data_IF_942223169613
#
_entry.id   IF_942223169613
#
_cell.length_a   1.000
_cell.length_b   1.000
_cell.length_c   1.000
_cell.angle_alpha   90.00
_cell.angle_beta   90.00
_cell.angle_gamma   90.00
#
_symmetry.space_group_name_H-M   'P 1'
#
loop_
_entity.id
_entity.type
_entity.pdbx_description
1 polymer ?
#
# COMPACT_ATOMS: atom_id res chain seq x y z
N UNK A 1 -35.42 -18.55 -13.42
CA UNK A 1 -34.40 -17.85 -13.29
C UNK A 1 -33.29 -18.52 -12.58
N UNK A 2 -32.16 -18.41 -12.96
CA UNK A 2 -30.88 -18.86 -12.19
C UNK A 2 -30.74 -18.08 -11.21
N UNK A 3 -30.73 -18.12 -9.96
CA UNK A 3 -30.45 -17.17 -8.79
C UNK A 3 -28.60 -16.69 -9.15
N UNK A 4 -28.93 -15.02 -9.05
CA UNK A 4 -26.79 -15.21 -9.20
C UNK A 4 -26.66 -14.24 -7.95
N UNK A 5 -26.46 -14.48 -6.61
CA UNK A 5 -26.58 -13.77 -5.39
C UNK A 5 -25.41 -12.78 -5.46
N UNK A 6 -24.45 -13.08 -6.05
CA UNK A 6 -23.45 -12.01 -5.93
C UNK A 6 -23.48 -10.44 -6.85
N UNK A 7 -23.91 -11.20 -7.92
CA UNK A 7 -24.03 -10.05 -9.27
C UNK A 7 -25.47 -9.30 -8.61
N UNK A 8 -26.78 -9.75 -8.05
CA UNK A 8 -27.67 -9.46 -7.68
C UNK A 8 -27.09 -8.77 -6.03
N UNK A 9 -26.50 -8.55 -5.46
CA UNK A 9 -25.84 -7.86 -4.36
C UNK A 9 -25.15 -6.97 -4.89
N UNK A 10 -24.20 -7.32 -6.05
CA UNK A 10 -23.36 -5.85 -5.96
C UNK A 10 -24.22 -5.26 -7.01
N UNK A 11 -25.40 -5.72 -7.97
CA UNK A 11 -25.94 -4.41 -8.38
C UNK A 11 -26.71 -3.43 -7.95
N UNK A 12 -27.19 -4.05 -6.36
CA UNK A 12 -28.27 -3.48 -5.49
C UNK A 12 -27.20 -3.02 -4.85
N UNK A 13 -25.96 -2.88 -4.50
CA UNK A 13 -25.54 -1.94 -3.60
C UNK A 13 -24.50 -0.90 -4.26
N UNK A 14 -23.97 -1.19 -6.01
CA UNK A 14 -24.12 0.02 -6.42
C UNK A 14 -25.30 1.57 -6.81
N UNK A 15 -26.59 0.98 -7.20
CA UNK A 15 -27.40 0.68 -7.31
C UNK A 15 -28.15 2.33 -6.10
N UNK A 16 -27.77 1.67 -4.69
CA UNK A 16 -28.53 2.83 -3.30
C UNK A 16 -27.28 4.03 -3.24
N UNK A 17 -26.00 4.18 -4.19
CA UNK A 17 -25.13 5.28 -4.18
C UNK A 17 -24.92 5.94 -2.49
N UNK A 18 -24.64 4.87 -2.12
CA UNK A 18 -24.04 5.35 -0.30
C UNK A 18 -22.55 5.45 -0.48
N UNK A 19 -22.26 7.10 0.57
CA UNK A 19 -20.93 6.88 0.86
C UNK A 19 -19.93 6.27 0.97
N UNK A 20 -19.22 5.25 0.27
CA UNK A 20 -17.87 4.67 0.82
C UNK A 20 -17.12 5.25 1.59
N UNK A 21 -16.70 4.49 2.76
CA UNK A 21 -15.76 4.66 4.12
C UNK A 21 -15.29 3.41 4.08
N UNK A 22 -15.30 2.43 3.32
CA UNK A 22 -14.27 1.21 2.94
C UNK A 22 -13.40 1.15 1.85
N UNK A 23 -12.26 0.53 1.93
CA UNK A 23 -11.71 -0.26 0.81
C UNK A 23 -12.61 -0.61 -0.54
N UNK A 24 -12.03 -0.44 -1.54
CA UNK A 24 -11.25 0.48 -2.61
C UNK A 24 -10.91 2.22 -2.40
N UNK A 25 -9.86 2.52 -2.28
CA UNK A 25 -9.88 4.16 -2.12
C UNK A 25 -10.67 4.59 -3.50
N UNK A 26 -10.69 4.16 -4.81
CA UNK A 26 -11.14 4.80 -5.96
C UNK A 26 -12.32 4.99 -6.05
N UNK A 27 -13.61 4.81 -4.88
CA UNK A 27 -14.55 5.24 -4.75
C UNK A 27 -15.58 4.94 -5.73
N UNK A 28 -15.71 4.23 -6.46
CA UNK A 28 -16.70 3.57 -7.89
C UNK A 28 -15.64 4.38 -9.03
N UNK A 29 -16.94 4.85 -9.86
CA UNK A 29 -16.18 4.91 -11.16
C UNK A 29 -16.12 6.47 -11.81
N UNK A 30 -16.76 7.52 -10.52
CA UNK A 30 -17.33 8.47 -11.00
C UNK A 30 -15.94 9.84 -11.29
N UNK A 31 -15.03 9.76 -10.30
CA UNK A 31 -13.38 10.39 -10.83
C UNK A 31 -13.00 10.16 -12.28
N UNK A 32 -13.01 8.84 -12.57
CA UNK A 32 -12.59 8.46 -13.48
C UNK A 32 -13.21 9.10 -14.72
N UNK A 33 -14.84 8.98 -14.82
CA UNK A 33 -15.56 9.45 -15.56
C UNK A 33 -15.60 11.39 -15.59
N UNK A 34 -15.12 11.66 -14.54
CA UNK A 34 -14.96 12.90 -14.52
C UNK A 34 -13.52 13.52 -15.35
N UNK A 35 -12.64 12.56 -15.17
CA UNK A 35 -11.37 12.54 -15.99
C UNK A 35 -11.26 12.39 -17.22
N UNK A 36 -12.26 11.61 -18.06
CA UNK A 36 -12.26 11.47 -19.80
C UNK A 36 -11.58 9.79 -19.64
N UNK A 37 -11.84 8.86 -18.73
CA UNK A 37 -11.19 7.73 -18.71
C UNK A 37 -12.62 7.02 -19.12
N UNK A 38 -13.79 7.50 -19.66
CA UNK A 38 -15.25 7.04 -19.80
C UNK A 38 -15.00 5.59 -20.81
N UNK A 39 -14.16 5.61 -22.12
CA UNK A 39 -14.07 4.53 -23.11
C UNK A 39 -13.81 3.81 -22.55
N UNK A 40 -12.43 3.92 -21.39
CA UNK A 40 -11.55 2.50 -20.98
C UNK A 40 -12.43 1.63 -19.44
N UNK A 41 -13.46 2.60 -18.85
CA UNK A 41 -14.03 1.63 -18.31
C UNK A 41 -15.16 1.27 -19.14
N UNK A 42 -16.19 1.60 -19.70
CA UNK A 42 -16.76 0.52 -21.21
C UNK A 42 -16.27 -0.23 -21.53
N UNK A 43 -15.51 -0.48 -21.70
CA UNK A 43 -14.45 -1.59 -22.57
C UNK A 43 -13.43 -2.16 -21.53
N UNK A 44 -13.58 -2.30 -20.40
CA UNK A 44 -12.73 -2.57 -19.48
C UNK A 44 -12.39 -4.10 -19.49
N UNK A 45 -13.49 -5.02 -20.27
CA UNK A 45 -13.34 -6.81 -19.56
C UNK A 45 -12.60 -6.54 -21.52
N UNK A 46 -12.88 -6.04 -22.50
CA UNK A 46 -12.13 -6.12 -23.82
C UNK A 46 -10.66 -5.84 -23.30
N UNK A 47 -10.44 -4.93 -22.73
CA UNK A 47 -8.86 -4.65 -22.40
C UNK A 47 -8.50 -5.97 -21.37
N UNK A 48 -9.04 -6.79 -21.14
CA UNK A 48 -8.03 -7.84 -20.08
C UNK A 48 -7.43 -8.78 -21.10
N UNK A 49 -6.26 -8.28 -20.80
CA UNK A 49 -5.51 -9.14 -21.53
C UNK A 49 -4.57 -9.73 -21.04
N UNK A 50 -3.44 -10.64 -21.84
CA UNK A 50 -2.09 -11.15 -21.47
C UNK A 50 -0.45 -10.43 -21.51
N UNK A 51 0.43 -11.26 -22.15
CA UNK A 51 1.21 -11.15 -22.32
C UNK A 51 1.70 -11.25 -24.14
N UNK A 52 0.75 -10.25 -24.63
CA UNK A 52 0.31 -10.53 -26.24
C UNK A 52 1.20 -9.61 -26.93
N UNK A 53 1.67 -9.79 -28.24
CA UNK A 53 2.23 -8.51 -29.15
C UNK A 53 2.03 -7.32 -29.02
N UNK A 54 2.96 -6.55 -28.51
CA UNK A 54 2.88 -5.03 -28.15
C UNK A 54 2.73 -5.08 -26.45
N UNK A 55 2.70 -5.80 -25.70
CA UNK A 55 1.18 -5.80 -24.27
C UNK A 55 2.71 -5.50 -22.87
N UNK A 56 3.60 -6.04 -23.45
CA UNK A 56 5.19 -6.01 -22.38
C UNK A 56 4.90 -7.11 -21.46
N UNK A 57 5.91 -7.42 -20.86
CA UNK A 57 5.99 -8.29 -19.15
C UNK A 57 6.43 -6.91 -17.97
N UNK A 58 5.45 -7.77 -17.29
CA UNK A 58 5.97 -6.95 -16.09
C UNK A 58 7.00 -7.15 -15.29
N UNK A 59 7.64 -8.93 -15.59
CA UNK A 59 8.97 -8.88 -15.15
C UNK A 59 10.18 -8.60 -15.71
N UNK A 60 9.97 -8.25 -16.85
CA UNK A 60 10.83 -7.75 -17.83
C UNK A 60 10.30 -6.41 -18.94
N UNK A 61 10.17 -5.60 -18.34
CA UNK A 61 10.01 -4.37 -18.67
C UNK A 61 10.37 -3.50 -19.84
N UNK A 62 10.22 -3.92 -20.96
CA UNK A 62 11.05 -3.18 -22.10
C UNK A 62 9.85 -2.40 -22.89
N UNK A 63 8.76 -2.12 -22.94
CA UNK A 63 7.48 -1.26 -23.60
C UNK A 63 7.09 -0.48 -23.23
N UNK A 64 5.60 -0.84 -23.15
CA UNK A 64 4.54 0.08 -22.47
C UNK A 64 4.74 0.08 -20.95
N UNK A 65 4.90 -0.52 -20.20
CA UNK A 65 5.12 -1.03 -18.85
C UNK A 65 6.21 -0.12 -18.33
N UNK A 66 7.47 -0.29 -19.27
CA UNK A 66 8.39 0.40 -18.72
C UNK A 66 8.39 1.80 -18.95
N UNK A 67 7.37 2.45 -20.23
CA UNK A 67 7.10 3.53 -20.21
C UNK A 67 6.40 4.25 -19.29
N UNK A 68 5.60 3.29 -18.56
CA UNK A 68 4.64 4.04 -17.62
C UNK A 68 5.32 3.93 -16.17
N UNK A 69 6.50 2.64 -16.51
CA UNK A 69 6.87 3.14 -14.74
C UNK A 69 7.92 4.61 -14.60
N UNK A 70 8.11 4.71 -15.80
CA UNK A 70 9.45 5.75 -16.27
C UNK A 70 8.36 7.43 -15.99
N UNK A 71 7.03 7.48 -16.22
CA UNK A 71 6.32 8.57 -16.22
C UNK A 71 6.07 8.58 -14.51
N UNK A 72 5.59 7.13 -13.89
CA UNK A 72 5.37 7.37 -12.82
C UNK A 72 6.88 7.26 -11.86
N UNK A 73 8.25 7.62 -12.12
CA UNK A 73 9.69 7.90 -11.17
C UNK A 73 9.66 9.20 -11.45
N UNK A 74 9.39 9.82 -12.57
CA UNK A 74 9.57 11.29 -13.19
C UNK A 74 8.31 11.57 -11.93
N UNK A 75 7.20 11.64 -11.91
CA UNK A 75 6.20 12.12 -11.23
C UNK A 75 6.28 12.31 -9.44
N UNK A 76 6.85 11.17 -9.08
CA UNK A 76 7.44 11.26 -7.55
C UNK A 76 9.03 11.42 -7.36
N UNK A 77 9.47 12.07 -8.74
CA UNK A 77 10.96 12.44 -8.35
C UNK A 77 11.85 11.15 -7.90
N UNK A 78 11.64 10.10 -8.38
CA UNK A 78 12.43 8.85 -7.82
C UNK A 78 12.94 8.60 -9.00
N UNK A 79 14.32 7.89 -8.66
CA UNK A 79 14.88 6.75 -9.55
C UNK A 79 13.96 5.79 -10.34
N UNK A 80 13.10 4.80 -9.44
CA UNK A 80 12.59 3.70 -10.17
C UNK A 80 11.36 4.03 -9.43
N UNK A 81 10.16 3.74 -10.45
CA UNK A 81 8.55 3.24 -9.74
C UNK A 81 8.35 1.42 -9.97
N UNK A 82 8.24 0.80 -9.46
CA UNK A 82 7.50 -0.19 -9.61
C UNK A 82 6.13 -0.73 -9.50
N UNK A 83 5.34 -1.23 -10.20
CA UNK A 83 3.56 -1.93 -10.33
C UNK A 83 3.41 -2.99 -9.59
N UNK A 84 2.93 -3.25 -8.68
CA UNK A 84 2.61 -3.91 -7.96
C UNK A 84 1.10 -4.81 -7.87
N UNK A 85 1.54 -6.05 -8.41
CA UNK A 85 -0.09 -6.89 -8.75
C UNK A 85 -0.05 -7.72 -7.12
N UNK A 86 0.25 -7.75 -6.59
CA UNK A 86 0.16 -8.41 -4.86
C UNK A 86 -0.43 -6.94 -3.77
N UNK A 87 -1.20 -6.40 -3.98
CA UNK A 87 -1.39 -4.95 -3.53
C UNK A 87 -0.15 -4.45 -2.71
N UNK A 88 -0.60 -3.30 -1.90
CA UNK A 88 0.70 -2.78 -1.18
C UNK A 88 1.18 -4.11 -0.04
N UNK A 89 0.84 -4.82 0.19
CA UNK A 89 0.73 -5.80 1.25
C UNK A 89 2.38 -6.47 0.53
N UNK A 90 2.50 -7.05 -0.60
CA UNK A 90 3.30 -7.31 -1.40
C UNK A 90 4.23 -6.39 -1.35
N UNK A 91 4.38 -5.43 -1.74
CA UNK A 91 5.04 -4.39 -1.73
C UNK A 91 6.18 -3.58 -0.19
N UNK A 92 5.00 -3.69 0.88
CA UNK A 92 5.66 -3.63 1.99
C UNK A 92 7.01 -4.66 2.60
N UNK A 93 6.34 -5.69 2.15
CA UNK A 93 6.91 -6.87 2.29
C UNK A 93 8.33 -7.03 1.39
N UNK A 94 8.47 -6.83 0.68
CA UNK A 94 9.42 -6.67 -0.20
C UNK A 94 10.52 -5.18 0.19
N UNK A 95 9.57 -4.67 0.38
CA UNK A 95 10.45 -3.36 0.66
C UNK A 95 11.59 -3.64 1.86
N UNK A 96 10.61 -4.15 2.93
CA UNK A 96 11.62 -4.83 4.20
C UNK A 96 12.52 -5.41 4.16
N UNK A 97 12.15 -6.66 3.60
CA UNK A 97 13.36 -8.05 2.51
C UNK A 97 14.33 -7.17 2.25
N UNK A 98 13.95 -6.16 1.57
CA UNK A 98 15.33 -5.83 0.37
C UNK A 98 16.13 -4.87 1.43
N UNK A 99 15.57 -3.90 2.81
CA UNK A 99 16.31 -3.37 3.19
C UNK A 99 17.06 -3.88 4.37
N UNK A 100 16.38 -5.25 5.41
CA UNK A 100 17.20 -5.73 6.53
C UNK A 100 17.47 -7.02 6.08
N UNK A 101 18.47 -7.30 6.22
CA UNK A 101 19.33 -8.56 6.33
C UNK A 101 18.51 -9.75 6.97
N UNK A 102 18.41 -10.78 6.62
CA UNK A 102 18.02 -11.97 7.70
C UNK A 102 18.52 -11.82 9.40
N UNK A 103 17.47 -11.95 9.89
CA UNK A 103 18.28 -12.02 11.41
C UNK A 103 18.42 -10.53 12.17
N UNK A 104 18.67 -9.24 11.06
CA UNK A 104 18.70 -8.21 11.27
C UNK A 104 17.71 -7.14 12.25
N UNK A 105 17.64 -6.42 12.79
CA UNK A 105 16.81 -5.09 13.24
C UNK A 105 16.00 -4.52 12.69
N UNK A 106 14.87 -4.31 13.04
CA UNK A 106 14.02 -3.05 12.27
C UNK A 106 13.08 -2.19 13.10
N UNK A 107 13.44 -1.02 12.91
CA UNK A 107 12.67 -0.29 14.21
C UNK A 107 11.12 0.04 13.48
N UNK A 108 10.19 -0.20 14.28
CA UNK A 108 8.75 -0.02 13.86
C UNK A 108 7.67 0.31 14.40
N UNK A 109 6.72 0.91 13.63
CA UNK A 109 5.58 1.41 14.84
C UNK A 109 4.99 0.54 15.36
N UNK A 110 4.37 0.39 16.58
CA UNK A 110 3.52 -0.85 17.06
C UNK A 110 2.42 -1.20 16.45
N UNK A 111 1.55 -0.28 15.99
CA UNK A 111 0.50 0.34 15.56
C UNK A 111 0.50 -0.01 14.00
N UNK A 112 1.62 -0.91 14.02
CA UNK A 112 2.07 -0.88 11.88
C UNK A 112 1.05 -2.13 11.70
N UNK A 113 0.59 -1.72 9.99
CA UNK A 113 -0.37 -2.73 9.44
C UNK A 113 0.34 -4.28 9.53
N UNK A 114 -0.35 -5.09 9.40
CA UNK A 114 -0.11 -6.91 9.56
C UNK A 114 0.98 -7.21 8.42
N UNK A 115 1.17 -6.20 7.56
CA UNK A 115 1.75 -7.02 6.10
C UNK A 115 3.40 -7.25 7.07
N UNK A 116 3.68 -5.90 7.92
CA UNK A 116 4.94 -5.82 8.33
C UNK A 116 5.62 -7.02 9.16
N UNK A 117 4.40 -7.29 10.39
CA UNK A 117 4.75 -8.40 11.19
C UNK A 117 4.38 -9.54 10.40
N UNK A 118 4.54 -9.96 9.10
CA UNK A 118 4.36 -11.28 7.96
C UNK A 118 5.99 -10.82 7.82
N UNK A 119 6.31 -10.22 7.16
CA UNK A 119 7.72 -9.61 7.06
C UNK A 119 8.81 -10.05 8.09
N UNK A 120 8.94 -9.62 9.10
CA UNK A 120 9.81 -10.08 10.07
C UNK A 120 9.44 -11.79 10.31
N UNK A 121 7.81 -12.38 10.53
CA UNK A 121 8.25 -14.32 10.21
C UNK A 121 8.96 -14.29 9.23
N UNK A 122 8.67 -13.87 7.90
CA UNK A 122 9.54 -14.83 6.56
C UNK A 122 10.83 -14.43 6.35
N UNK A 123 11.59 -13.21 6.86
CA UNK A 123 12.90 -13.14 7.21
C UNK A 123 13.44 -13.33 8.53
N UNK A 124 13.04 -13.54 9.43
CA UNK A 124 13.29 -13.71 10.55
C UNK A 124 13.84 -12.68 11.26
N UNK A 125 13.29 -11.46 10.90
CA UNK A 125 13.34 -10.10 11.43
C UNK A 125 12.95 -9.77 12.93
N UNK A 126 14.00 -9.31 13.31
CA UNK A 126 13.85 -8.89 14.90
C UNK A 126 13.01 -7.57 15.21
N UNK A 127 11.84 -7.37 15.37
CA UNK A 127 11.47 -5.63 15.77
C UNK A 127 11.88 -5.15 17.08
N UNK A 128 12.00 -4.21 16.56
CA UNK A 128 11.99 -2.59 18.00
C UNK A 128 10.98 -1.88 17.28
N UNK A 129 10.27 -1.85 18.67
CA UNK A 129 8.80 -1.28 18.79
C UNK A 129 8.94 -0.23 19.33
N UNK A 130 8.69 0.85 18.08
CA UNK A 130 8.71 2.63 18.61
C UNK A 130 6.54 2.25 19.26
N UNK A 131 6.64 3.00 20.33
CA UNK A 131 5.26 3.41 20.19
C UNK A 131 4.59 4.50 20.09
N UNK A 132 3.41 4.49 19.72
CA UNK A 132 2.13 5.78 19.45
C UNK A 132 2.29 6.52 21.03
N UNK A 133 2.25 7.99 20.84
CA UNK A 133 1.53 8.38 21.74
C UNK A 133 -0.28 7.86 22.49
N UNK A 134 -0.67 8.05 23.35
CA UNK A 134 -2.33 7.54 23.24
C UNK A 134 -2.87 8.93 23.34
N UNK A 135 -3.83 9.25 22.78
CA UNK A 135 -4.86 10.16 23.19
C UNK A 135 -5.56 9.93 23.82
N UNK A 136 -5.81 9.32 24.95
CA UNK A 136 -6.90 9.14 25.79
C UNK A 136 -8.05 9.66 26.30
N UNK A 137 -8.17 10.64 25.83
CA UNK A 137 -10.03 11.48 25.32
C UNK A 137 -10.58 10.62 24.48
N UNK A 138 -10.14 9.76 23.52
CA UNK A 138 -10.28 8.72 22.41
C UNK A 138 -10.05 6.98 22.18
N UNK A 139 -8.98 6.89 23.17
CA UNK A 139 -8.63 5.68 23.60
C UNK A 139 -8.13 5.32 22.49
N UNK A 140 -7.41 6.13 21.18
CA UNK A 140 -6.81 5.71 20.03
C UNK A 140 -5.42 5.99 20.01
N UNK A 141 -4.67 5.57 19.33
CA UNK A 141 -2.91 5.82 19.00
C UNK A 141 -2.79 6.88 18.17
N UNK A 142 -1.84 8.20 18.68
CA UNK A 142 -2.20 9.24 17.72
C UNK A 142 -0.46 9.17 17.32
N UNK A 143 0.10 10.27 17.13
CA UNK A 143 2.02 10.38 16.64
C UNK A 143 2.65 9.27 16.90
N UNK A 144 3.45 8.95 16.34
CA UNK A 144 4.90 8.33 16.61
C UNK A 144 6.08 9.98 16.73
N UNK A 145 6.65 10.26 17.69
CA UNK A 145 7.81 10.97 18.37
C UNK A 145 9.04 11.00 17.12
N UNK A 146 9.38 11.90 16.96
CA UNK A 146 10.98 11.89 16.44
C UNK A 146 11.84 11.33 17.71
N UNK A 147 11.76 11.52 18.78
CA UNK A 147 12.28 10.95 20.17
C UNK A 147 12.08 9.71 20.42
N UNK A 148 10.75 9.54 20.23
CA UNK A 148 10.37 8.17 20.31
C UNK A 148 11.33 7.00 19.22
N UNK A 149 11.44 7.53 18.05
CA UNK A 149 12.43 7.03 16.71
C UNK A 149 14.14 7.07 17.71
N UNK A 150 14.20 8.29 17.82
CA UNK A 150 15.63 8.58 18.20
C UNK A 150 16.12 7.70 19.25
N UNK A 151 15.57 7.23 20.53
CA UNK A 151 15.43 6.48 21.48
C UNK A 151 15.35 4.84 21.31
N UNK A 152 14.53 4.58 20.21
CA UNK A 152 14.25 3.49 19.55
C UNK A 152 16.37 2.45 18.83
N UNK A 153 17.12 3.99 18.25
CA UNK A 153 17.85 3.66 17.32
C UNK A 153 19.11 3.79 18.30
N UNK A 154 18.99 4.54 19.37
CA UNK A 154 19.96 4.73 19.97
C UNK A 154 20.32 3.62 21.44
N UNK A 155 19.25 3.01 21.50
CA UNK A 155 19.28 1.64 22.43
C UNK A 155 19.55 0.90 21.31
N UNK A 156 19.12 0.93 19.61
CA UNK A 156 19.70 0.11 18.96
C UNK A 156 20.51 0.29 17.72
N UNK A 157 21.70 0.45 17.42
CA UNK A 157 22.35 0.85 16.89
C UNK A 157 22.65 0.14 15.89
N UNK A 158 22.66 -0.93 15.66
CA UNK A 158 22.52 -2.07 14.60
C UNK A 158 21.51 -2.53 13.77
N UNK A 159 20.23 -1.65 14.16
CA UNK A 159 19.09 -1.61 13.63
C UNK A 159 19.19 -0.95 11.96
N UNK A 160 18.46 -2.25 10.75
CA UNK A 160 18.98 -1.86 9.71
C UNK A 160 17.99 -0.67 9.01
N UNK A 161 16.42 -0.32 9.42
CA UNK A 161 15.65 0.22 8.96
C UNK A 161 14.77 0.88 10.13
N UNK A 162 14.10 2.04 9.52
CA UNK A 162 12.73 2.47 10.43
C UNK A 162 11.84 2.00 9.99
N UNK A 163 10.57 1.60 9.97
CA UNK A 163 9.23 2.26 9.81
C UNK A 163 7.99 2.16 10.10
N UNK A 164 7.33 3.24 9.76
CA UNK A 164 6.09 3.24 10.39
C UNK A 164 5.04 3.89 9.47
N UNK A 165 3.56 4.01 9.91
CA UNK A 165 2.95 4.66 9.34
C UNK A 165 2.21 6.10 9.34
N UNK A 166 2.45 6.85 8.63
CA UNK A 166 2.14 8.55 8.17
C UNK A 166 1.27 8.57 7.08
N UNK A 167 -0.05 8.98 7.41
CA UNK A 167 -0.85 8.49 8.47
C UNK A 167 -1.06 7.57 8.79
N UNK A 168 -1.16 7.26 9.93
CA UNK A 168 -2.02 6.16 10.77
C UNK A 168 -3.06 5.82 10.52
N UNK A 169 -3.77 4.84 10.83
CA UNK A 169 -5.03 4.70 11.03
C UNK A 169 -6.24 4.70 10.99
N UNK A 170 -6.05 6.31 11.99
CA UNK A 170 -6.75 7.72 12.19
C UNK A 170 -6.90 8.72 11.99
N UNK A 171 -5.78 8.51 10.74
CA UNK A 171 -5.20 9.73 9.83
C UNK A 171 -4.57 10.42 10.46
N UNK A 172 -3.79 10.43 11.56
CA UNK A 172 -3.20 11.23 12.38
C UNK A 172 -1.69 10.60 11.72
N UNK A 173 -0.65 12.47 11.56
CA UNK A 173 0.45 12.26 10.52
C UNK A 173 1.94 12.05 11.77
N UNK A 174 2.81 11.50 11.64
CA UNK A 174 4.07 11.73 12.48
C UNK A 174 4.61 12.69 11.77
N UNK A 175 5.47 13.48 12.75
CA UNK A 175 6.09 14.99 12.32
C UNK A 175 7.44 14.56 12.34
N UNK A 176 8.78 13.17 11.42
CA UNK A 176 9.28 12.61 11.26
C UNK A 176 10.51 13.20 10.14
#
# INVERSE_FOLDING_TARGET
MTERPIINFLTSHADKKTVSFHMPGHKGSAIYRKYGYTEFLDKMMDCDITEIIGADNLFQTEGILKAAQEEYAKLYGVKRAYMLVNGTSGGVIAAIMASVPKGGKLVMARNSHKAIYNALLLADIQPVYAYPEMIEEYGISGEITADEITRCLDENPDASAVILPSPNYYGICSDI
#
